data_IF_057810250640
#
_entry.id   IF_057810250640
#
_cell.length_a   1.000
_cell.length_b   1.000
_cell.length_c   1.000
_cell.angle_alpha   90.00
_cell.angle_beta   90.00
_cell.angle_gamma   90.00
#
_symmetry.space_group_name_H-M   'P 1'
#
loop_
_entity.id
_entity.type
_entity.pdbx_description
1 polymer ?
#
# COMPACT_ATOMS: atom_id res chain seq x y z
N UNK A 1 -1.12 14.98 8.09
CA UNK A 1 -0.50 13.15 8.32
C UNK A 1 -0.65 12.17 6.80
N UNK A 2 -2.05 12.45 6.00
CA UNK A 2 -2.67 11.60 4.82
C UNK A 2 -1.11 11.89 3.87
N UNK A 3 -0.85 12.93 3.64
CA UNK A 3 0.73 13.10 2.42
C UNK A 3 1.59 11.93 2.65
N UNK A 4 1.70 11.97 4.20
CA UNK A 4 3.04 10.96 4.08
C UNK A 4 2.73 9.58 3.54
N UNK A 5 1.47 8.70 3.98
CA UNK A 5 1.03 7.39 3.87
C UNK A 5 0.73 7.35 2.24
N UNK A 6 0.51 8.18 1.44
CA UNK A 6 0.32 8.16 -0.04
C UNK A 6 1.99 7.88 -0.05
N UNK A 7 2.78 8.61 0.33
CA UNK A 7 4.35 8.57 -0.55
C UNK A 7 4.74 7.29 -0.52
N UNK A 8 4.47 6.80 1.00
CA UNK A 8 4.60 5.62 1.53
C UNK A 8 4.48 4.39 0.26
N UNK A 9 2.88 4.36 0.20
CA UNK A 9 2.23 3.44 -0.26
C UNK A 9 3.22 3.33 -1.87
N UNK A 10 2.98 4.48 -2.12
CA UNK A 10 3.38 4.64 -4.05
C UNK A 10 4.92 4.21 -3.93
N UNK A 11 5.76 4.50 -3.28
CA UNK A 11 6.63 3.94 -3.03
C UNK A 11 7.52 2.90 -2.34
N UNK A 12 6.35 2.13 -1.69
CA UNK A 12 6.41 0.48 -1.58
C UNK A 12 5.91 -0.07 -2.96
N UNK A 13 4.83 0.59 -3.51
CA UNK A 13 4.43 -0.46 -4.67
C UNK A 13 5.36 -0.58 -5.81
N UNK A 14 6.14 0.82 -6.17
CA UNK A 14 7.05 0.98 -6.92
C UNK A 14 8.58 0.35 -6.52
N UNK A 15 8.37 -0.23 -5.85
CA UNK A 15 9.72 -1.20 -5.19
C UNK A 15 9.24 -2.69 -5.64
N UNK A 16 8.28 -2.83 -5.60
CA UNK A 16 7.58 -4.64 -5.53
C UNK A 16 7.54 -4.42 -7.23
N UNK A 17 6.82 -3.51 -8.02
CA UNK A 17 6.52 -3.66 -9.07
C UNK A 17 7.51 -3.16 -10.21
N UNK A 18 8.64 -2.68 -9.58
CA UNK A 18 9.94 -1.85 -10.42
C UNK A 18 9.39 -0.91 -10.99
N UNK A 19 8.56 -0.41 -11.29
CA UNK A 19 7.99 0.76 -11.81
C UNK A 19 7.10 2.05 -10.98
N UNK A 20 7.12 2.78 -11.26
CA UNK A 20 6.16 4.05 -10.73
C UNK A 20 4.64 3.47 -10.83
N UNK A 21 3.82 3.96 -9.61
CA UNK A 21 2.16 3.38 -10.31
C UNK A 21 1.78 4.91 -9.37
N UNK A 22 0.50 4.67 -10.01
CA UNK A 22 -0.16 5.93 -9.63
C UNK A 22 -0.87 5.77 -8.60
N UNK A 23 -1.80 7.11 -7.95
CA UNK A 23 -2.53 7.14 -6.57
C UNK A 23 -4.22 6.53 -6.92
N UNK A 24 -3.97 6.33 -8.77
CA UNK A 24 -5.73 5.87 -8.82
C UNK A 24 -5.43 4.08 -9.12
N UNK A 25 -4.42 4.11 -9.21
CA UNK A 25 -4.19 2.75 -9.87
C UNK A 25 -4.84 1.97 -8.52
N UNK A 26 -5.40 0.31 -9.37
CA UNK A 26 -5.48 -0.49 -8.63
C UNK A 26 -4.64 -1.80 -8.73
N UNK A 27 -4.69 -2.08 -7.33
CA UNK A 27 -3.39 -3.38 -7.11
C UNK A 27 -3.08 -4.27 -8.36
N UNK A 28 -4.39 -5.17 -8.53
CA UNK A 28 -5.05 -5.89 -9.99
C UNK A 28 -4.37 -5.18 -10.93
N UNK A 29 -4.91 -3.91 -11.38
CA UNK A 29 -4.92 -3.12 -12.39
C UNK A 29 -3.35 -2.88 -13.06
N UNK A 30 -2.50 -2.96 -11.84
CA UNK A 30 -1.30 -2.89 -11.96
C UNK A 30 -0.28 -4.09 -12.33
N UNK A 31 -1.13 -5.11 -12.44
CA UNK A 31 -0.91 -6.75 -12.25
C UNK A 31 -0.13 -7.62 -10.92
N UNK A 32 -1.14 -6.58 -9.62
CA UNK A 32 -0.70 -7.69 -8.07
C UNK A 32 -1.35 -8.88 -8.01
N UNK A 33 -0.82 -9.68 -7.82
CA UNK A 33 -1.22 -11.21 -7.40
C UNK A 33 -1.10 -11.40 -5.93
N UNK A 34 -1.30 -12.33 -5.40
CA UNK A 34 -0.95 -13.14 -3.80
C UNK A 34 0.51 -12.89 -3.45
N UNK A 35 1.86 -13.06 -4.38
CA UNK A 35 2.85 -12.53 -3.96
C UNK A 35 3.43 -11.44 -3.38
N UNK A 36 3.07 -10.35 -4.51
CA UNK A 36 3.12 -9.41 -4.78
C UNK A 36 2.59 -8.56 -3.79
N UNK A 37 1.38 -9.14 -3.27
CA UNK A 37 0.47 -8.50 -1.81
C UNK A 37 1.39 -8.72 -1.08
N UNK A 38 1.96 -9.77 -0.69
CA UNK A 38 2.72 -10.13 0.39
C UNK A 38 3.97 -9.38 0.60
N UNK A 39 4.36 -9.06 -0.97
CA UNK A 39 5.69 -8.46 -0.74
C UNK A 39 5.47 -6.95 -0.35
N UNK A 40 4.26 -6.40 -0.92
CA UNK A 40 3.77 -4.88 -0.83
C UNK A 40 3.72 -4.41 0.96
N UNK A 41 3.11 -6.00 1.35
CA UNK A 41 2.08 -5.79 2.83
C UNK A 41 3.57 -5.15 3.64
N UNK A 42 4.80 -6.52 3.48
CA UNK A 42 5.95 -6.31 4.30
C UNK A 42 7.07 -4.62 4.20
N UNK A 43 7.20 -4.19 3.05
CA UNK A 43 7.38 -3.08 1.97
C UNK A 43 6.88 -2.09 3.31
N UNK A 44 5.48 -2.31 3.01
CA UNK A 44 4.69 -1.40 3.63
C UNK A 44 4.67 -1.07 5.29
N UNK A 45 5.09 -2.59 5.98
CA UNK A 45 5.14 -2.64 7.51
C UNK A 45 7.02 -2.10 8.03
N UNK A 46 7.44 -1.99 6.91
CA UNK A 46 9.26 -1.65 7.13
C UNK A 46 8.79 -0.07 7.29
N UNK A 47 8.28 0.27 6.32
CA UNK A 47 8.49 2.35 6.29
C UNK A 47 7.33 3.01 6.88
N UNK A 48 6.18 2.18 7.32
CA UNK A 48 5.21 3.07 8.19
C UNK A 48 5.25 2.38 9.43
N UNK A 49 5.62 1.08 10.07
CA UNK A 49 5.61 0.87 11.43
C UNK A 49 4.48 -0.59 11.70
N UNK A 50 4.59 -1.59 12.18
CA UNK A 50 2.79 -2.28 12.83
C UNK A 50 2.82 -3.05 11.50
N UNK A 51 1.93 -4.24 11.78
CA UNK A 51 1.54 -5.38 11.10
C UNK A 51 0.36 -4.64 10.03
N UNK A 52 1.01 -5.18 8.68
CA UNK A 52 0.14 -4.61 7.56
C UNK A 52 -0.71 -5.70 6.31
N UNK A 53 -2.16 -5.74 6.96
CA UNK A 53 -2.66 -7.43 6.13
C UNK A 53 -2.38 -6.95 5.15
N UNK A 54 -2.14 -8.13 4.02
CA UNK A 54 -2.11 -8.45 2.57
C UNK A 54 -3.50 -8.16 2.57
N UNK A 55 -4.37 -8.87 2.90
CA UNK A 55 -5.97 -8.73 2.39
C UNK A 55 -6.60 -7.29 2.70
N UNK A 56 -5.66 -6.30 3.69
CA UNK A 56 -6.00 -4.89 3.01
C UNK A 56 -5.81 -4.08 1.71
N UNK A 57 -4.66 -4.64 1.32
CA UNK A 57 -3.85 -4.64 0.16
C UNK A 57 -4.77 -4.73 -0.70
N UNK A 58 -5.35 -5.78 -0.84
CA UNK A 58 -6.61 -6.46 -2.09
C UNK A 58 -7.66 -6.03 -2.19
N UNK A 59 -8.49 -5.92 -1.05
CA UNK A 59 -9.39 -5.11 -0.62
C UNK A 59 -9.75 -3.62 -0.99
N UNK A 60 -8.59 -3.09 -0.90
CA UNK A 60 -8.44 -1.54 -1.58
C UNK A 60 -8.97 -0.86 -2.98
N UNK A 61 -9.57 -0.19 -2.88
CA UNK A 61 -9.49 0.17 -4.03
C UNK A 61 -8.81 0.55 -5.32
N UNK A 62 -8.24 1.70 -4.95
CA UNK A 62 -6.38 1.80 -5.42
C UNK A 62 -5.43 2.44 -4.11
N UNK A 63 -4.36 2.74 -4.39
CA UNK A 63 -3.26 2.77 -3.90
C UNK A 63 -3.67 3.81 -2.48
N UNK A 64 -4.55 5.30 -3.43
CA UNK A 64 -5.10 6.01 -2.62
C UNK A 64 -6.08 6.00 -1.88
N UNK A 65 -6.83 4.74 -1.74
CA UNK A 65 -7.72 4.38 -0.55
C UNK A 65 -7.18 3.55 0.34
N UNK A 66 -5.96 2.92 -0.25
CA UNK A 66 -4.78 2.39 1.24
C UNK A 66 -4.35 3.11 2.09
N UNK A 67 -3.57 4.15 1.28
CA UNK A 67 -2.88 5.42 2.42
C UNK A 67 -3.85 6.08 3.10
N UNK A 68 -5.41 6.29 2.61
CA UNK A 68 -6.51 6.84 3.76
C UNK A 68 -6.87 5.47 4.48
N UNK A 69 -7.10 4.40 4.59
CA UNK A 69 -7.09 3.22 5.11
C UNK A 69 -6.02 3.06 6.14
N UNK A 70 -5.14 3.21 5.96
CA UNK A 70 -3.47 3.05 6.63
C UNK A 70 -3.78 4.17 7.84
N UNK A 71 -3.65 5.59 7.15
CA UNK A 71 -3.62 6.62 7.84
C UNK A 71 -4.88 6.55 9.27
N UNK A 72 -5.72 6.30 8.93
CA UNK A 72 -7.15 5.75 9.95
C UNK A 72 -6.71 4.69 10.78
N UNK A 73 -6.13 3.91 10.68
CA UNK A 73 -5.13 2.48 11.51
C UNK A 73 -4.01 3.13 12.37
N UNK A 74 -3.20 3.67 11.69
CA UNK A 74 -2.30 4.41 12.40
C UNK A 74 -2.61 5.34 13.62
N UNK A 75 -4.00 6.74 13.09
CA UNK A 75 -4.32 7.63 13.94
C UNK A 75 -5.17 6.67 15.30
N UNK A 76 -5.49 5.37 15.21
CA UNK A 76 -6.60 5.14 15.92
C UNK A 76 -5.37 4.23 17.05
N UNK A 77 -4.06 4.23 17.01
CA UNK A 77 -3.26 3.88 18.21
C UNK A 77 -2.55 4.99 18.74
#
# INVERSE_FOLDING_TARGET
MSENSLHHVLAAAAAVFGRPVAAEDSFFGVGGDSVTAVELAVELEQRLGGDIDGELVVDSASFGALAAALTTRVASR
#
